data_IF_323510831450
#
_entry.id   IF_323510831450
#
_cell.length_a   1.000
_cell.length_b   1.000
_cell.length_c   1.000
_cell.angle_alpha   90.00
_cell.angle_beta   90.00
_cell.angle_gamma   90.00
#
_symmetry.space_group_name_H-M   'P 1'
#
loop_
_entity.id
_entity.type
_entity.pdbx_description
1 polymer ?
#
# COMPACT_ATOMS: atom_id res chain seq x y z
N UNK A 1 42.75 5.00 9.82
CA UNK A 1 41.59 4.31 10.43
C UNK A 1 39.79 4.68 9.55
N UNK A 2 39.82 3.76 8.63
CA UNK A 2 38.33 4.26 8.37
C UNK A 2 37.17 3.52 9.02
N UNK A 3 35.97 4.66 9.68
CA UNK A 3 35.68 4.20 10.51
C UNK A 3 34.31 3.98 9.15
N UNK A 4 34.33 2.33 8.91
CA UNK A 4 32.91 2.13 8.39
C UNK A 4 31.74 2.72 9.44
N UNK A 5 30.81 3.66 9.33
CA UNK A 5 30.04 3.69 9.94
C UNK A 5 28.39 2.94 9.13
N UNK A 6 28.67 1.61 9.46
CA UNK A 6 27.75 0.69 9.32
C UNK A 6 26.16 1.58 9.68
N UNK A 7 25.66 1.60 8.39
CA UNK A 7 24.32 2.28 8.61
C UNK A 7 23.04 1.16 8.12
N UNK A 8 22.95 0.22 9.69
CA UNK A 8 22.41 -0.37 9.83
C UNK A 8 20.89 0.13 9.25
N UNK A 9 20.00 -0.55 8.45
CA UNK A 9 18.77 -0.43 8.02
C UNK A 9 18.07 -1.00 9.14
N UNK A 10 16.99 0.28 9.78
CA UNK A 10 15.78 0.19 10.51
C UNK A 10 15.13 -1.39 10.07
N UNK A 11 15.44 -1.79 11.73
CA UNK A 11 14.46 -2.93 11.89
C UNK A 11 13.14 -2.98 11.68
N UNK A 12 11.85 -3.93 11.40
CA UNK A 12 10.70 -4.15 12.12
C UNK A 12 10.70 -3.70 12.99
N UNK A 13 9.50 -2.78 13.86
CA UNK A 13 8.85 -2.64 15.06
C UNK A 13 8.13 -3.89 15.47
N UNK A 14 8.19 -4.63 16.22
CA UNK A 14 7.29 -5.50 16.28
C UNK A 14 5.99 -4.56 17.20
N UNK A 15 4.74 -5.41 16.59
CA UNK A 15 3.61 -4.76 16.93
C UNK A 15 3.61 -4.64 18.81
N UNK A 16 3.10 -3.48 19.06
CA UNK A 16 2.82 -3.62 20.29
C UNK A 16 1.72 -4.38 21.16
N UNK A 17 1.67 -5.17 22.49
CA UNK A 17 0.65 -5.64 23.19
C UNK A 17 -0.55 -4.41 23.62
N UNK A 18 -2.02 -4.74 23.08
CA UNK A 18 -3.33 -4.35 23.24
C UNK A 18 -4.28 -4.83 22.25
N UNK A 19 -5.43 -4.30 22.45
CA UNK A 19 -6.56 -4.11 21.79
C UNK A 19 -6.80 -3.58 20.74
N UNK A 20 -6.64 -4.44 19.74
CA UNK A 20 -6.45 -3.80 18.45
C UNK A 20 -7.47 -3.01 17.88
N UNK A 21 -7.65 -1.82 17.85
CA UNK A 21 -8.52 -0.98 16.83
C UNK A 21 -8.71 -1.57 15.55
N UNK A 22 -10.02 -0.85 15.09
CA UNK A 22 -10.68 -1.89 13.75
C UNK A 22 -10.02 -1.01 12.70
N UNK A 23 -8.88 -0.33 12.86
CA UNK A 23 -8.58 0.27 11.41
C UNK A 23 -8.93 -0.13 9.85
N UNK A 24 -9.58 -1.39 9.89
CA UNK A 24 -9.63 -1.97 8.47
C UNK A 24 -11.24 -2.63 8.40
N UNK A 25 -12.65 -2.00 8.74
CA UNK A 25 -13.63 -2.71 8.56
C UNK A 25 -13.80 -3.42 7.43
N UNK A 26 -14.34 -4.52 7.44
CA UNK A 26 -13.84 -5.36 5.98
C UNK A 26 -14.88 -6.32 5.80
N UNK A 27 -15.84 -6.38 6.79
CA UNK A 27 -17.38 -7.54 6.24
C UNK A 27 -17.87 -7.40 4.94
N UNK A 28 -18.61 -8.47 4.57
CA UNK A 28 -19.03 -8.33 3.11
C UNK A 28 -20.43 -7.41 2.75
N UNK A 29 -20.26 -6.62 1.58
CA UNK A 29 -20.74 -5.17 1.76
C UNK A 29 -20.27 -4.03 2.02
N UNK A 30 -19.35 -3.98 2.78
CA UNK A 30 -18.73 -2.99 3.33
C UNK A 30 -18.40 -2.17 1.81
N UNK A 31 -18.32 -1.02 1.66
CA UNK A 31 -18.37 0.07 0.59
C UNK A 31 -17.88 1.37 0.86
N UNK A 32 -17.32 2.20 0.20
CA UNK A 32 -16.29 3.54 0.09
C UNK A 32 -16.49 4.02 -1.09
N UNK A 33 -16.85 5.39 -1.18
CA UNK A 33 -16.74 6.37 -2.50
C UNK A 33 -15.65 7.11 -1.96
N UNK A 34 -14.89 7.54 -2.85
CA UNK A 34 -13.90 8.55 -2.79
C UNK A 34 -13.82 9.32 -4.24
N UNK A 35 -13.28 10.65 -3.46
CA UNK A 35 -13.03 11.93 -4.74
C UNK A 35 -11.74 11.23 -5.12
N UNK A 36 -11.00 11.55 -6.76
CA UNK A 36 -9.52 10.94 -6.90
C UNK A 36 -9.77 12.48 -7.46
N UNK A 37 -8.47 12.86 -7.60
CA UNK A 37 -7.51 14.22 -8.37
C UNK A 37 -6.60 13.31 -8.29
N UNK A 38 -6.15 13.52 -9.94
CA UNK A 38 -4.11 12.83 -10.06
C UNK A 38 -4.12 14.22 -11.02
N UNK A 39 -2.66 14.35 -11.47
CA UNK A 39 -1.85 15.26 -11.64
C UNK A 39 -0.86 14.53 -12.57
N UNK A 40 -0.25 14.55 -13.48
CA UNK A 40 0.74 13.62 -14.42
C UNK A 40 2.10 14.70 -14.92
N UNK A 41 2.97 14.50 -15.25
CA UNK A 41 4.49 15.09 -15.63
C UNK A 41 3.95 16.04 -16.36
N UNK A 42 2.55 16.50 -17.15
CA UNK A 42 2.35 17.69 -18.19
C UNK A 42 1.96 18.53 -17.10
N UNK A 43 1.23 18.14 -16.32
CA UNK A 43 0.59 19.15 -15.30
C UNK A 43 -1.21 19.23 -15.74
N UNK A 44 -1.53 18.17 -16.41
CA UNK A 44 -2.52 17.66 -16.61
C UNK A 44 -3.46 17.42 -15.18
N UNK A 45 -4.27 18.51 -14.69
CA UNK A 45 -5.25 17.57 -13.72
C UNK A 45 -6.70 17.09 -14.30
N UNK A 46 -6.83 15.79 -13.95
CA UNK A 46 -7.72 14.73 -13.95
C UNK A 46 -8.62 14.67 -12.77
N UNK A 47 -9.60 14.70 -12.27
CA UNK A 47 -10.79 14.12 -11.40
C UNK A 47 -11.42 12.80 -11.57
N UNK A 48 -11.85 12.54 -10.70
CA UNK A 48 -12.80 11.17 -11.11
C UNK A 48 -12.90 10.83 -9.54
N UNK A 49 -14.14 9.57 -9.57
CA UNK A 49 -14.07 8.50 -8.04
C UNK A 49 -13.55 7.16 -8.00
N UNK A 50 -13.44 6.86 -6.82
CA UNK A 50 -13.13 5.40 -6.81
C UNK A 50 -14.34 5.00 -5.97
N UNK A 51 -14.70 3.96 -6.20
CA UNK A 51 -15.91 3.11 -5.51
C UNK A 51 -15.06 1.57 -4.96
N UNK A 52 -15.11 1.40 -3.74
CA UNK A 52 -14.43 -0.13 -3.30
C UNK A 52 -15.48 -0.73 -2.44
N UNK A 53 -15.61 -1.96 -3.00
CA UNK A 53 -16.67 -3.10 -2.50
C UNK A 53 -15.77 -4.26 -2.01
N UNK A 54 -16.62 -4.84 -0.66
CA UNK A 54 -15.82 -5.87 -0.35
C UNK A 54 -16.85 -6.93 -0.56
N UNK A 55 -16.86 -8.05 -1.23
CA UNK A 55 -17.84 -9.30 -1.26
C UNK A 55 -17.18 -10.67 -1.31
N UNK A 56 -17.46 -11.58 -0.76
CA UNK A 56 -16.77 -13.12 -1.16
C UNK A 56 -15.56 -13.40 -0.56
N UNK A 57 -14.95 -14.66 -0.59
CA UNK A 57 -13.48 -14.72 -0.36
C UNK A 57 -13.21 -16.09 -1.66
N UNK A 58 -11.94 -16.29 -1.51
CA UNK A 58 -10.75 -17.27 -2.35
C UNK A 58 -10.03 -17.88 -1.50
N UNK A 59 -9.72 -19.04 -2.23
CA UNK A 59 -9.14 -20.17 -1.12
C UNK A 59 -7.65 -19.93 -2.03
N UNK A 60 -6.80 -19.38 -1.88
CA UNK A 60 -5.11 -19.26 -2.24
C UNK A 60 -3.79 -20.01 -1.35
N UNK A 61 -3.91 -21.14 -2.24
CA UNK A 61 -2.64 -21.65 -1.40
C UNK A 61 -3.58 -22.21 -0.05
N UNK A 62 -4.33 -22.09 0.33
CA UNK A 62 -4.74 -23.04 1.33
C UNK A 62 -5.08 -21.90 2.57
N UNK A 63 -4.70 -20.62 1.91
CA UNK A 63 -5.24 -19.64 2.77
C UNK A 63 -6.82 -18.82 2.03
N UNK A 64 -7.57 -18.36 3.34
CA UNK A 64 -8.38 -17.73 2.84
C UNK A 64 -8.17 -16.14 2.64
N UNK A 65 -8.49 -15.44 1.70
CA UNK A 65 -8.38 -13.95 1.23
C UNK A 65 -9.90 -13.05 0.91
N UNK A 66 -10.32 -12.37 1.62
CA UNK A 66 -11.68 -11.54 0.97
C UNK A 66 -11.14 -10.77 -0.41
N UNK A 67 -12.67 -10.74 -1.44
CA UNK A 67 -12.33 -9.87 -2.28
C UNK A 67 -12.50 -8.62 -2.14
N UNK A 68 -11.65 -7.65 -3.04
CA UNK A 68 -12.08 -6.13 -3.00
C UNK A 68 -12.10 -5.55 -4.60
N UNK A 69 -13.22 -5.37 -4.87
CA UNK A 69 -13.33 -4.60 -6.12
C UNK A 69 -13.54 -3.36 -6.13
N UNK A 70 -12.81 -2.58 -6.75
CA UNK A 70 -12.22 -1.46 -7.06
C UNK A 70 -12.54 -1.06 -8.43
N UNK A 71 -13.96 0.24 -8.31
CA UNK A 71 -13.77 0.62 -9.39
C UNK A 71 -13.13 1.82 -9.52
N UNK A 72 -12.89 2.71 -10.39
CA UNK A 72 -12.39 4.06 -10.84
C UNK A 72 -12.75 4.29 -11.78
N UNK A 73 -13.26 5.56 -11.50
CA UNK A 73 -14.27 6.28 -12.84
C UNK A 73 -13.28 7.33 -13.01
N UNK A 74 -12.29 7.79 -14.35
CA UNK A 74 -11.97 9.21 -14.47
C UNK A 74 -12.86 9.36 -16.03
N UNK A 75 -13.64 11.01 -15.84
CA UNK A 75 -14.37 11.23 -17.04
C UNK A 75 -15.41 9.60 -17.75
N UNK A 76 -14.83 9.71 -18.71
CA UNK A 76 -15.75 8.61 -19.36
C UNK A 76 -15.19 7.22 -19.04
N UNK A 77 -14.11 7.02 -18.53
CA UNK A 77 -13.12 5.84 -18.76
C UNK A 77 -13.87 5.67 -17.30
N UNK A 78 -13.77 3.87 -17.36
CA UNK A 78 -14.08 2.87 -16.24
C UNK A 78 -13.10 1.86 -16.22
N UNK A 79 -12.42 1.67 -15.15
CA UNK A 79 -11.21 0.92 -14.68
C UNK A 79 -11.62 0.42 -13.67
N UNK A 80 -11.43 -1.28 -14.06
CA UNK A 80 -12.45 -2.50 -12.73
C UNK A 80 -11.20 -3.22 -12.44
N UNK A 81 -10.86 -3.43 -11.00
CA UNK A 81 -9.89 -4.38 -10.72
C UNK A 81 -10.12 -5.42 -9.49
N UNK A 82 -9.55 -6.33 -9.00
CA UNK A 82 -9.95 -7.23 -7.92
C UNK A 82 -9.05 -7.48 -7.17
N UNK A 83 -8.72 -7.56 -5.94
CA UNK A 83 -7.24 -7.52 -5.31
C UNK A 83 -7.92 -8.65 -4.01
N UNK A 84 -6.92 -9.43 -3.86
CA UNK A 84 -7.13 -10.52 -2.66
C UNK A 84 -6.53 -10.07 -1.36
N UNK A 85 -6.90 -9.67 0.01
CA UNK A 85 -6.42 -9.24 1.36
C UNK A 85 -7.22 -10.43 2.16
N UNK A 86 -6.51 -10.33 3.36
CA UNK A 86 -6.76 -11.46 4.41
C UNK A 86 -6.43 -10.17 5.75
N UNK A 87 -7.26 -10.10 6.83
CA UNK A 87 -6.80 -9.50 8.10
C UNK A 87 -6.39 -10.77 9.04
N UNK A 88 -5.18 -10.12 9.68
CA UNK A 88 -4.73 -11.28 11.09
C UNK A 88 -4.90 -10.39 11.81
N UNK A 89 -4.29 -10.77 12.89
CA UNK A 89 -3.90 -10.04 14.25
C UNK A 89 -2.75 -9.14 14.08
N UNK A 90 -2.18 -9.34 13.28
CA UNK A 90 -0.74 -8.19 13.10
C UNK A 90 -1.18 -7.38 12.20
N UNK A 91 -2.14 -7.29 11.05
CA UNK A 91 -2.11 -6.62 9.62
C UNK A 91 -3.22 -6.47 8.96
N UNK A 92 -3.34 -6.40 7.74
CA UNK A 92 -3.69 -6.00 6.40
C UNK A 92 -2.35 -6.54 4.86
N UNK A 93 -3.21 -8.03 5.09
CA UNK A 93 -2.25 -8.41 3.90
C UNK A 93 -3.13 -8.74 2.20
N UNK A 94 -2.06 -8.08 1.62
CA UNK A 94 -2.99 -8.27 0.01
C UNK A 94 -1.92 -9.17 -0.85
N UNK A 95 -2.45 -10.03 -1.37
CA UNK A 95 -1.96 -11.18 -2.02
C UNK A 95 -1.42 -10.49 -3.20
N UNK A 96 0.13 -10.87 -3.42
CA UNK A 96 0.59 -10.40 -4.80
C UNK A 96 0.54 -11.33 -5.98
N UNK A 97 0.45 -11.32 -6.91
CA UNK A 97 0.29 -12.24 -7.93
C UNK A 97 2.13 -12.21 -8.67
N UNK A 98 2.92 -13.06 -8.39
CA UNK A 98 4.45 -12.72 -8.80
C UNK A 98 4.29 -13.53 -9.84
N UNK A 99 3.79 -14.23 -10.32
CA UNK A 99 3.98 -14.88 -11.84
C UNK A 99 4.51 -13.93 -13.16
N UNK A 100 3.57 -13.26 -13.38
CA UNK A 100 4.22 -12.09 -14.37
C UNK A 100 5.81 -11.92 -14.16
N UNK A 101 5.59 -11.29 -12.81
CA UNK A 101 7.39 -10.77 -12.31
C UNK A 101 8.64 -11.84 -12.49
N UNK A 102 8.42 -13.26 -12.16
CA UNK A 102 9.16 -13.97 -12.23
C UNK A 102 9.52 -14.83 -14.25
N UNK A 103 8.66 -14.65 -14.92
CA UNK A 103 8.25 -14.90 -15.72
C UNK A 103 9.21 -13.65 -17.04
N UNK A 104 9.04 -12.49 -16.01
CA UNK A 104 10.37 -11.47 -16.77
C UNK A 104 11.31 -11.44 -17.19
N UNK A 105 12.04 -12.35 -15.99
CA UNK A 105 13.39 -12.43 -15.46
C UNK A 105 13.90 -13.47 -16.25
N UNK A 106 15.31 -13.19 -16.92
CA UNK A 106 15.63 -14.89 -17.29
C UNK A 106 16.13 -15.79 -16.08
N UNK A 107 16.05 -17.06 -16.56
CA UNK A 107 16.22 -18.10 -15.55
C UNK A 107 17.08 -17.92 -14.12
N UNK A 108 18.15 -17.59 -14.48
CA UNK A 108 19.43 -17.39 -14.07
C UNK A 108 19.23 -16.30 -12.91
N UNK A 109 18.35 -15.95 -13.05
CA UNK A 109 18.40 -14.65 -11.99
C UNK A 109 17.05 -15.12 -10.72
N UNK A 110 16.07 -15.96 -11.90
CA UNK A 110 14.86 -16.14 -11.59
C UNK A 110 15.06 -17.27 -9.97
N UNK A 111 15.90 -18.47 -10.35
CA UNK A 111 16.34 -18.89 -9.44
C UNK A 111 16.98 -18.60 -7.98
N UNK A 112 17.39 -17.54 -7.81
CA UNK A 112 18.09 -16.46 -6.81
C UNK A 112 17.31 -15.58 -6.62
N UNK A 113 15.53 -15.79 -7.18
CA UNK A 113 14.86 -14.38 -6.23
C UNK A 113 13.62 -14.70 -5.31
N UNK A 114 13.61 -14.26 -4.06
CA UNK A 114 12.61 -14.53 -3.11
C UNK A 114 11.77 -13.34 -3.31
N UNK A 115 10.67 -13.29 -3.53
CA UNK A 115 9.22 -12.86 -3.79
C UNK A 115 8.84 -12.93 -2.88
N UNK A 116 8.12 -12.18 -1.57
CA UNK A 116 6.80 -12.65 -0.42
C UNK A 116 5.87 -12.41 -1.70
N UNK A 117 4.93 -13.36 -0.89
CA UNK A 117 3.56 -13.20 -1.84
C UNK A 117 2.72 -12.63 -1.35
N UNK A 118 3.02 -11.50 -0.21
CA UNK A 118 2.11 -10.68 0.30
C UNK A 118 2.25 -9.29 0.58
N UNK A 119 2.02 -8.13 0.46
CA UNK A 119 2.35 -6.91 1.08
C UNK A 119 1.23 -6.72 2.31
N UNK A 120 2.13 -6.38 3.14
CA UNK A 120 1.65 -5.91 4.54
C UNK A 120 1.30 -4.65 4.67
N UNK A 121 -0.06 -4.00 4.54
CA UNK A 121 -0.04 -2.74 3.55
C UNK A 121 -0.82 -2.05 5.01
N UNK A 122 -0.87 -2.33 6.08
CA UNK A 122 -1.28 -1.80 7.18
C UNK A 122 -0.87 -2.93 8.71
N UNK A 123 -0.38 -2.29 9.58
CA UNK A 123 0.14 -2.84 10.88
C UNK A 123 -1.20 -2.21 12.01
N UNK A 124 -1.81 -3.16 12.62
CA UNK A 124 -3.49 -3.01 13.10
C UNK A 124 -2.56 -2.23 14.69
N UNK A 125 -1.57 -2.56 15.10
CA UNK A 125 -1.00 -2.14 16.51
C UNK A 125 -0.44 -0.71 16.15
N UNK A 126 -0.52 0.30 15.79
CA UNK A 126 -0.12 1.55 15.35
C UNK A 126 0.90 2.23 16.21
N UNK A 127 1.79 2.31 17.35
CA UNK A 127 2.67 3.16 18.13
C UNK A 127 3.18 4.14 17.29
N UNK A 128 3.36 5.79 17.49
CA UNK A 128 4.61 6.76 17.79
C UNK A 128 5.71 5.80 16.90
N UNK A 129 5.95 6.31 16.29
CA UNK A 129 7.14 5.94 15.31
C UNK A 129 7.14 4.55 14.66
N UNK A 130 6.51 3.24 14.71
CA UNK A 130 6.10 2.23 14.25
C UNK A 130 6.40 2.37 13.08
N UNK A 131 7.17 1.22 12.82
CA UNK A 131 7.61 0.54 10.92
C UNK A 131 7.85 -0.70 11.05
N UNK A 132 7.44 -1.13 9.43
CA UNK A 132 7.09 -1.89 8.82
C UNK A 132 7.57 -2.09 7.70
N UNK A 133 8.13 -3.21 7.19
CA UNK A 133 8.57 -3.72 5.66
C UNK A 133 7.04 -4.07 5.11
N UNK A 134 6.72 -3.36 3.91
CA UNK A 134 5.10 -3.71 3.03
C UNK A 134 5.50 -4.85 2.60
N UNK A 135 6.63 -4.61 1.55
CA UNK A 135 6.85 -5.27 0.33
C UNK A 135 8.64 -5.22 0.11
N UNK A 136 9.01 -6.44 -0.87
CA UNK A 136 10.06 -6.56 -0.76
C UNK A 136 10.20 -7.55 -1.96
N UNK A 137 11.47 -7.74 -2.72
CA UNK A 137 12.03 -8.47 -3.53
C UNK A 137 13.49 -8.72 -3.58
N UNK A 138 13.40 -9.69 -3.16
CA UNK A 138 15.18 -10.10 -3.23
C UNK A 138 15.94 -10.78 -3.98
N UNK A 139 17.11 -10.39 -4.75
CA UNK A 139 17.79 -11.14 -5.43
C UNK A 139 19.31 -11.28 -4.83
N UNK A 140 19.69 -12.94 -4.69
CA UNK A 140 20.58 -13.06 -4.06
C UNK A 140 21.75 -12.95 -5.67
N UNK A 141 22.86 -12.05 -5.53
CA UNK A 141 23.77 -12.33 -6.57
C UNK A 141 25.16 -13.62 -6.18
N UNK A 142 25.22 -13.30 -4.81
CA UNK A 142 26.41 -14.72 -4.15
C UNK A 142 25.88 -14.68 -3.12
N UNK A 143 26.42 -15.65 -2.38
CA UNK A 143 26.31 -16.09 -1.01
C UNK A 143 26.70 -14.66 0.19
N UNK A 144 25.47 -14.58 0.83
CA UNK A 144 25.28 -13.48 1.46
C UNK A 144 25.13 -11.78 1.18
N UNK A 145 25.59 -12.17 -0.50
CA UNK A 145 25.04 -10.88 -1.44
C UNK A 145 23.88 -10.69 -1.62
N UNK A 146 23.05 -9.83 -1.18
CA UNK A 146 21.17 -9.81 -1.44
C UNK A 146 21.39 -8.33 -2.10
N UNK A 147 20.74 -8.51 -3.23
CA UNK A 147 20.04 -7.31 -3.92
C UNK A 147 18.54 -6.76 -3.55
N UNK A 148 18.13 -5.26 -3.02
CA UNK A 148 16.64 -5.39 -3.35
C UNK A 148 16.27 -4.79 -4.48
N UNK A 149 16.22 -4.98 -5.42
CA UNK A 149 15.01 -3.71 -6.68
C UNK A 149 14.27 -3.24 -6.39
N UNK A 150 13.51 -3.43 -5.24
CA UNK A 150 12.20 -3.12 -4.82
C UNK A 150 11.81 -3.28 -3.56
N UNK A 151 12.07 -2.37 -2.62
CA UNK A 151 11.35 -1.95 -1.30
C UNK A 151 10.05 -1.28 -0.97
N UNK A 152 9.19 -1.54 -0.45
CA UNK A 152 8.00 -0.66 0.03
C UNK A 152 8.03 -0.83 1.60
N UNK A 153 8.37 0.41 2.43
CA UNK A 153 8.17 -0.20 3.74
C UNK A 153 7.18 1.48 4.18
N UNK A 154 6.90 1.17 5.43
CA UNK A 154 5.83 1.94 5.95
C UNK A 154 5.69 2.68 7.36
N UNK A 155 5.75 3.82 7.86
CA UNK A 155 6.20 4.18 9.56
C UNK A 155 4.46 4.87 9.58
N UNK A 156 4.25 4.55 10.88
CA UNK A 156 3.40 5.30 11.62
C UNK A 156 4.22 7.19 11.87
N UNK A 157 3.37 8.00 11.01
CA UNK A 157 3.91 9.46 11.36
C UNK A 157 3.45 10.29 12.84
N UNK A 158 1.96 10.42 12.74
CA UNK A 158 1.19 10.65 14.21
C UNK A 158 0.16 10.62 13.63
N UNK A 159 -0.59 11.04 14.92
CA UNK A 159 -1.95 11.08 15.22
C UNK A 159 -3.00 12.57 14.76
N UNK A 160 -3.77 12.68 14.20
CA UNK A 160 -3.93 13.94 13.80
C UNK A 160 -6.29 13.79 13.49
N UNK A 161 -6.10 15.06 13.86
CA UNK A 161 -8.06 15.40 13.64
C UNK A 161 -7.95 15.77 12.16
N UNK A 162 -8.88 14.80 11.51
CA UNK A 162 -9.48 15.10 10.01
C UNK A 162 -10.90 15.53 10.37
N UNK A 163 -11.91 16.75 9.36
CA UNK A 163 -12.76 17.02 8.96
C UNK A 163 -12.83 15.87 7.86
N UNK A 164 -13.98 15.40 7.73
CA UNK A 164 -14.50 14.41 6.76
C UNK A 164 -15.80 15.45 6.21
N UNK A 165 -15.68 15.51 4.68
CA UNK A 165 -16.57 16.08 3.90
C UNK A 165 -17.50 15.22 3.36
N UNK A 166 -17.98 14.22 4.27
CA UNK A 166 -18.95 13.11 3.33
C UNK A 166 -20.51 13.51 2.65
N UNK A 167 -21.07 13.07 2.16
CA UNK A 167 -22.25 13.04 1.63
C UNK A 167 -23.46 13.55 2.70
N UNK A 168 -23.48 12.31 3.77
CA UNK A 168 -24.29 12.69 4.85
C UNK A 168 -24.23 13.82 5.49
N UNK A 169 -23.04 14.37 5.43
CA UNK A 169 -22.76 16.05 6.21
C UNK A 169 -20.79 16.01 6.88
N UNK A 170 -20.70 16.52 7.58
CA UNK A 170 -19.05 16.82 7.80
C UNK A 170 -19.20 15.79 9.10
N UNK A 171 -17.93 15.23 9.37
CA UNK A 171 -17.89 13.78 10.32
C UNK A 171 -15.86 14.64 10.64
N UNK A 172 -15.90 15.22 12.33
CA UNK A 172 -14.44 14.98 12.63
C UNK A 172 -14.24 13.70 13.47
N UNK A 173 -12.82 13.08 12.54
CA UNK A 173 -12.74 12.01 13.33
C UNK A 173 -10.80 12.00 13.59
N UNK A 174 -10.65 11.11 14.31
CA UNK A 174 -9.30 11.06 14.75
C UNK A 174 -8.49 10.09 14.03
N UNK A 175 -7.26 10.23 13.25
CA UNK A 175 -7.14 9.11 12.15
C UNK A 175 -5.13 9.61 12.03
N UNK A 176 -4.78 8.40 12.24
CA UNK A 176 -3.26 7.79 12.18
C UNK A 176 -2.96 8.01 10.46
N UNK A 177 -1.83 8.98 10.89
CA UNK A 177 -1.26 8.58 9.58
C UNK A 177 -0.03 8.33 9.17
N UNK A 178 -0.20 7.22 7.98
CA UNK A 178 1.10 6.61 7.78
C UNK A 178 1.57 6.99 6.51
N UNK A 179 3.12 6.75 6.35
CA UNK A 179 4.09 7.06 5.65
C UNK A 179 4.26 6.29 4.75
N UNK A 180 4.21 5.91 3.29
CA UNK A 180 4.69 5.26 2.27
C UNK A 180 6.08 5.30 2.01
N UNK A 181 7.25 4.73 1.83
CA UNK A 181 8.31 4.78 1.01
C UNK A 181 8.74 3.72 -0.11
N UNK A 182 8.77 4.09 -1.52
CA UNK A 182 8.92 2.73 -2.20
C UNK A 182 10.62 3.18 -2.67
N UNK A 183 11.18 2.59 -2.54
CA UNK A 183 13.02 2.25 -3.12
C UNK A 183 12.57 1.61 -4.55
N UNK A 184 13.44 2.43 -5.47
CA UNK A 184 13.35 1.07 -6.45
C UNK A 184 15.03 1.31 -6.99
N UNK A 185 15.55 0.47 -7.66
CA UNK A 185 16.71 0.46 -8.41
C UNK A 185 16.95 -1.20 -9.16
N UNK A 186 17.22 -0.58 -10.50
CA UNK A 186 17.16 -2.02 -11.16
C UNK A 186 18.93 -1.99 -11.22
N UNK A 187 19.91 -1.09 -10.76
CA UNK A 187 21.46 -2.25 -10.49
C UNK A 187 21.94 -1.61 -8.95
N UNK A 188 22.49 -2.55 -8.43
CA UNK A 188 22.98 -2.05 -7.06
C UNK A 188 24.37 -0.98 -7.36
N UNK A 189 24.75 -0.83 -7.87
CA UNK A 189 26.00 0.28 -8.23
C UNK A 189 24.99 1.73 -8.80
N UNK A 190 23.73 1.66 -8.83
CA UNK A 190 23.02 3.29 -8.95
C UNK A 190 22.28 3.72 -7.77
N UNK A 191 22.07 4.97 -7.36
CA UNK A 191 21.65 5.26 -6.85
C UNK A 191 19.65 4.40 -6.59
N UNK A 192 18.87 5.09 -5.54
CA UNK A 192 17.78 4.03 -5.62
C UNK A 192 16.76 5.55 -6.01
N UNK A 193 15.79 5.51 -7.08
CA UNK A 193 14.60 6.17 -6.98
C UNK A 193 13.52 5.97 -5.52
N UNK A 194 13.38 7.22 -5.19
CA UNK A 194 12.56 7.14 -4.11
C UNK A 194 11.12 7.92 -4.52
N UNK A 195 10.07 6.89 -4.17
CA UNK A 195 8.68 7.21 -4.09
C UNK A 195 8.03 7.22 -2.69
N UNK A 196 7.09 8.46 -2.51
CA UNK A 196 6.25 8.54 -1.00
C UNK A 196 5.10 8.58 -1.52
N UNK A 197 4.15 8.36 -0.53
CA UNK A 197 3.12 8.75 -0.51
C UNK A 197 2.18 8.12 1.20
N UNK A 198 1.03 8.72 1.44
CA UNK A 198 0.53 9.04 3.09
C UNK A 198 -0.55 8.50 2.87
N UNK A 199 -1.36 7.77 4.07
CA UNK A 199 -2.46 7.35 3.90
C UNK A 199 -3.28 7.75 4.93
N UNK A 200 -4.27 8.20 5.40
CA UNK A 200 -4.85 8.50 6.80
C UNK A 200 -6.05 7.65 6.97
N UNK A 201 -5.95 6.70 8.19
CA UNK A 201 -6.77 5.76 8.46
C UNK A 201 -7.19 6.13 10.06
N UNK A 202 -8.86 6.06 9.84
CA UNK A 202 -9.28 6.15 11.42
C UNK A 202 -10.41 4.57 11.65
N UNK A 203 -10.29 4.81 13.12
CA UNK A 203 -11.25 4.04 13.68
C UNK A 203 -12.52 3.39 13.24
N UNK A 204 -13.00 2.26 12.98
CA UNK A 204 -14.43 2.06 12.29
C UNK A 204 -14.80 2.31 10.94
N UNK A 205 -13.91 2.90 10.27
CA UNK A 205 -13.71 3.64 9.04
C UNK A 205 -12.95 2.63 7.96
N UNK A 206 -11.29 2.75 8.38
CA UNK A 206 -10.53 2.51 7.70
C UNK A 206 -9.63 3.40 6.66
N UNK A 207 -9.14 3.61 5.28
CA UNK A 207 -8.14 4.79 4.91
C UNK A 207 -9.77 5.79 4.32
N UNK A 208 -9.43 6.70 4.84
CA UNK A 208 -10.49 8.04 4.91
C UNK A 208 -9.64 9.35 3.86
N UNK A 209 -8.34 8.98 3.61
CA UNK A 209 -7.33 9.67 2.72
C UNK A 209 -6.16 8.96 2.32
N UNK A 210 -5.65 9.38 1.28
CA UNK A 210 -4.51 9.13 0.74
C UNK A 210 -4.23 9.70 -0.27
N UNK A 211 -2.69 10.14 -0.54
CA UNK A 211 -2.26 11.21 -1.27
C UNK A 211 -0.61 10.58 -1.20
N UNK A 212 0.36 11.30 -2.45
CA UNK A 212 1.12 11.39 -2.78
C UNK A 212 1.06 10.75 -4.19
N UNK A 213 2.66 9.99 -4.57
CA UNK A 213 3.18 9.57 -5.77
C UNK A 213 2.39 8.62 -6.01
N UNK A 214 1.65 8.19 -7.41
CA UNK A 214 0.72 7.20 -7.82
C UNK A 214 1.38 5.43 -8.01
N UNK A 215 2.38 5.59 -8.11
CA UNK A 215 3.55 4.37 -7.80
C UNK A 215 2.88 3.63 -6.54
N UNK A 216 3.51 4.21 -5.65
CA UNK A 216 3.23 4.24 -4.20
C UNK A 216 1.61 3.70 -3.77
N UNK A 217 0.79 4.48 -4.39
CA UNK A 217 -0.34 4.66 -3.76
C UNK A 217 -1.64 3.10 -4.71
N UNK A 218 -0.36 2.97 -5.95
CA UNK A 218 -1.33 1.62 -6.61
C UNK A 218 -0.87 0.62 -6.18
N UNK A 219 0.47 0.44 -5.58
CA UNK A 219 1.26 -0.17 -5.36
C UNK A 219 0.22 -1.03 -3.46
N UNK A 220 0.13 0.07 -2.53
CA UNK A 220 -0.28 -0.38 -1.28
C UNK A 220 -1.93 -0.46 -1.32
N UNK A 221 -2.73 0.10 -2.53
CA UNK A 221 -4.22 -0.32 -2.51
C UNK A 221 -4.46 -1.47 -3.34
N UNK A 222 -3.85 -1.61 -4.32
CA UNK A 222 -4.21 -2.64 -5.61
C UNK A 222 -2.57 -3.61 -6.10
N UNK A 223 -1.74 -3.76 -4.98
CA UNK A 223 -0.50 -4.41 -5.24
C UNK A 223 0.01 -4.58 -6.92
N UNK A 224 -0.25 -3.11 -7.38
CA UNK A 224 0.39 -3.25 -8.75
C UNK A 224 1.90 -1.81 -8.59
N UNK A 225 2.64 -2.18 -9.06
CA UNK A 225 3.69 -1.75 -9.39
C UNK A 225 4.04 -1.05 -11.20
N UNK A 226 2.94 -0.36 -11.42
CA UNK A 226 3.64 0.51 -12.87
C UNK A 226 4.51 1.67 -12.63
N UNK A 227 5.39 1.70 -13.64
CA UNK A 227 6.47 2.72 -13.25
C UNK A 227 6.59 3.86 -14.79
N UNK A 228 5.34 3.49 -15.31
CA UNK A 228 5.91 4.17 -16.56
C UNK A 228 5.19 5.92 -16.28
N UNK A 229 4.89 6.39 -15.64
CA UNK A 229 5.07 7.75 -15.01
C UNK A 229 4.73 7.99 -13.53
N UNK A 230 6.66 8.14 -13.53
CA UNK A 230 6.88 8.19 -11.71
C UNK A 230 6.46 9.81 -11.48
N UNK A 231 5.77 10.76 -11.98
CA UNK A 231 5.77 11.89 -12.20
C UNK A 231 4.33 11.92 -11.08
N UNK A 232 3.45 11.34 -11.77
CA UNK A 232 2.27 11.39 -11.30
C UNK A 232 1.90 11.02 -10.09
N UNK A 233 1.01 12.46 -9.36
CA UNK A 233 0.69 12.19 -8.04
C UNK A 233 -1.18 11.76 -7.67
N UNK A 234 -1.28 11.20 -6.50
CA UNK A 234 -2.79 11.17 -6.55
C UNK A 234 -2.94 11.64 -5.64
N UNK A 235 -4.61 12.11 -5.19
CA UNK A 235 -5.27 12.44 -4.11
C UNK A 235 -6.22 11.90 -3.94
N UNK A 236 -7.03 11.01 -3.10
CA UNK A 236 -8.18 10.44 -3.22
C UNK A 236 -8.38 10.90 -1.64
N UNK A 237 -9.79 11.27 -1.68
CA UNK A 237 -10.93 11.21 -0.03
C UNK A 237 -11.84 11.15 -0.32
N UNK A 238 -12.26 10.30 1.16
CA UNK A 238 -13.59 9.50 1.66
C UNK A 238 -14.81 10.45 1.01
N UNK A 239 -15.84 10.14 0.65
CA UNK A 239 -16.76 10.99 0.28
C UNK A 239 -18.39 10.20 0.85
N UNK A 240 -18.55 8.79 0.92
CA UNK A 240 -19.64 8.27 1.26
C UNK A 240 -18.82 6.59 1.79
N UNK A 241 -19.09 6.10 2.84
CA UNK A 241 -19.18 4.83 3.73
C UNK A 241 -20.02 4.09 3.81
N UNK A 242 -20.20 2.75 3.83
CA UNK A 242 -21.14 1.54 4.38
C UNK A 242 -20.63 0.79 4.70
N UNK A 243 -20.45 0.29 6.28
CA UNK A 243 -19.97 -1.32 6.78
C UNK A 243 -21.19 -1.54 7.54
N UNK A 244 -21.57 -2.91 7.39
CA UNK A 244 -22.54 -3.45 7.56
C UNK A 244 -22.65 -4.35 9.29
#
# INVERSE_FOLDING_TARGET
MVFLISCTSKEPTAPPSGQIPDYFPNSDGTNYLFTITETDSTGILRTGSRYVYYDGDSLINGTSYLFQKDSIRMSTEIEERISNFRKSETGVFYFVDTSGFAAALPDTLRNRMTITSEMQTLLLLLAEGSFWQVFKVTIELQPEITFAPYRITANHVKEEDVLLHLISGDLNVTAQKIKYDLEFRLNPEEPAQKFTAFSWVAVKIGIIKIEGNSIVVNAILNGEVNLADSSKTVTQNLIEYSIP
#
